data_IF_101749753800
#
_entry.id   IF_101749753800
#
_cell.length_a   1.000
_cell.length_b   1.000
_cell.length_c   1.000
_cell.angle_alpha   90.00
_cell.angle_beta   90.00
_cell.angle_gamma   90.00
#
_symmetry.space_group_name_H-M   'P 1'
#
loop_
_entity.id
_entity.type
_entity.pdbx_description
1 polymer ?
#
# COMPACT_ATOMS: atom_id res chain seq x y z
N UNK A 1 -5.97 -23.37 4.77
CA UNK A 1 -6.77 -23.40 5.44
C UNK A 1 -8.27 -23.75 4.31
N UNK A 2 -8.96 -24.57 4.18
CA UNK A 2 -9.94 -23.89 3.37
C UNK A 2 -10.81 -22.93 3.23
N UNK A 3 -10.46 -22.03 2.18
CA UNK A 3 -11.52 -20.58 1.70
C UNK A 3 -12.80 -20.58 2.00
N UNK A 4 -13.23 -21.56 2.02
CA UNK A 4 -14.91 -21.33 2.25
C UNK A 4 -15.34 -21.64 3.39
N UNK A 5 -14.47 -22.24 4.61
CA UNK A 5 -14.43 -22.15 6.24
C UNK A 5 -14.11 -20.97 6.74
N UNK A 6 -14.68 -19.86 7.68
CA UNK A 6 -14.69 -18.74 7.96
C UNK A 6 -13.50 -19.18 9.33
N UNK A 7 -12.74 -18.14 9.51
CA UNK A 7 -11.23 -18.58 10.64
C UNK A 7 -11.62 -17.55 11.76
N UNK A 8 -11.79 -18.04 12.78
CA UNK A 8 -11.93 -17.17 14.11
C UNK A 8 -10.24 -16.65 14.11
N UNK A 9 -10.43 -15.66 14.70
CA UNK A 9 -8.75 -15.26 15.67
C UNK A 9 -8.99 -15.06 17.30
N UNK A 10 -9.02 -16.58 17.95
CA UNK A 10 -9.41 -16.02 19.26
C UNK A 10 -8.36 -14.93 20.29
N UNK A 11 -9.14 -13.78 20.75
CA UNK A 11 -8.71 -13.00 21.39
C UNK A 11 -8.07 -11.82 21.25
N UNK A 12 -8.32 -11.74 19.71
CA UNK A 12 -7.60 -10.33 19.03
C UNK A 12 -8.96 -9.39 19.06
N UNK A 13 -9.74 -9.28 20.54
CA UNK A 13 -10.71 -7.79 20.17
C UNK A 13 -10.25 -6.46 20.00
N UNK A 14 -9.20 -6.23 20.45
CA UNK A 14 -8.41 -4.82 20.22
C UNK A 14 -8.25 -3.86 18.74
N UNK A 15 -8.86 -2.98 18.98
CA UNK A 15 -9.14 -2.39 17.31
C UNK A 15 -7.81 -1.83 16.86
N UNK A 16 -6.43 -1.83 17.33
CA UNK A 16 -5.27 -2.04 16.50
C UNK A 16 -5.09 -3.67 16.18
N UNK A 17 -5.38 -4.54 16.41
CA UNK A 17 -5.13 -5.94 15.81
C UNK A 17 -6.47 -5.99 14.75
N UNK A 18 -7.34 -5.90 14.81
CA UNK A 18 -8.24 -6.03 14.00
C UNK A 18 -8.26 -6.03 12.69
N UNK A 19 -7.44 -4.84 12.16
CA UNK A 19 -7.19 -4.45 10.76
C UNK A 19 -6.54 -5.71 9.98
N UNK A 20 -5.10 -5.89 10.94
CA UNK A 20 -3.99 -7.01 10.62
C UNK A 20 -4.95 -8.04 10.79
N UNK A 21 -5.51 -8.82 11.76
CA UNK A 21 -6.40 -10.07 11.87
C UNK A 21 -7.10 -10.09 10.29
N UNK A 22 -7.58 -9.46 10.05
CA UNK A 22 -8.70 -9.48 8.54
C UNK A 22 -7.81 -9.60 7.43
N UNK A 23 -6.80 -8.67 7.30
CA UNK A 23 -5.58 -8.31 6.29
C UNK A 23 -4.77 -9.76 5.92
N UNK A 24 -5.11 -10.42 6.96
CA UNK A 24 -4.64 -12.31 7.29
C UNK A 24 -5.87 -13.08 6.94
N UNK A 25 -6.81 -12.82 6.66
CA UNK A 25 -8.03 -13.75 6.09
C UNK A 25 -8.67 -13.90 7.61
N UNK A 26 -8.77 -13.33 8.50
CA UNK A 26 -9.76 -13.53 9.56
C UNK A 26 -11.10 -13.27 9.41
N UNK A 27 -12.40 -13.60 9.64
CA UNK A 27 -13.17 -13.46 9.09
C UNK A 27 -14.27 -12.53 10.76
N UNK A 28 -13.73 -13.55 12.10
CA UNK A 28 -14.05 -13.42 12.94
C UNK A 28 -13.30 -13.37 14.11
N UNK A 29 -13.31 -12.58 15.34
CA UNK A 29 -12.67 -12.07 16.44
C UNK A 29 -13.65 -12.34 17.41
N UNK A 30 -13.02 -12.41 18.70
CA UNK A 30 -13.79 -12.15 20.43
C UNK A 30 -12.87 -11.31 21.02
N UNK A 31 -13.59 -10.69 22.08
CA UNK A 31 -13.37 -9.76 22.84
C UNK A 31 -13.95 -9.92 24.30
N UNK A 32 -13.03 -9.82 25.39
CA UNK A 32 -12.97 -10.12 26.45
C UNK A 32 -12.26 -8.73 27.10
N UNK A 33 -11.63 -7.79 26.49
CA UNK A 33 -10.98 -7.10 27.03
C UNK A 33 -11.84 -5.35 27.25
N UNK A 34 -12.99 -5.51 26.16
CA UNK A 34 -13.98 -4.49 26.47
C UNK A 34 -14.33 -4.52 28.12
N UNK A 35 -14.61 -5.41 28.71
CA UNK A 35 -15.04 -5.27 29.83
C UNK A 35 -14.03 -5.48 31.29
N UNK A 36 -13.00 -6.33 31.25
CA UNK A 36 -11.67 -6.70 31.33
C UNK A 36 -10.65 -5.07 31.88
N UNK A 37 -11.02 -4.02 30.45
CA UNK A 37 -10.28 -3.13 30.78
C UNK A 37 -11.06 -1.67 31.44
N UNK A 38 -12.52 -2.28 31.48
CA UNK A 38 -13.39 -1.18 31.95
C UNK A 38 -13.20 -1.45 33.71
N UNK A 39 -13.14 -2.44 33.92
CA UNK A 39 -12.81 -3.23 35.00
C UNK A 39 -11.57 -2.00 36.13
N UNK A 40 -10.81 -1.78 35.15
CA UNK A 40 -9.57 -1.23 35.71
C UNK A 40 -9.38 0.10 34.81
N UNK A 41 -10.53 0.77 34.90
CA UNK A 41 -10.70 1.92 34.58
C UNK A 41 -9.95 2.11 33.10
N UNK A 42 -9.78 1.31 32.38
CA UNK A 42 -8.47 1.63 30.87
C UNK A 42 -10.08 1.68 29.94
N UNK A 43 -9.48 2.69 29.12
CA UNK A 43 -10.45 2.96 28.23
C UNK A 43 -9.64 2.98 26.80
N UNK A 44 -10.21 2.03 25.68
CA UNK A 44 -10.24 2.19 24.31
C UNK A 44 -9.71 2.95 23.38
N UNK A 45 -8.66 3.61 22.39
CA UNK A 45 -8.99 4.65 21.49
C UNK A 45 -8.85 3.76 20.49
N UNK A 46 -8.91 4.47 19.52
CA UNK A 46 -8.63 4.07 18.49
C UNK A 46 -7.07 3.49 17.90
N UNK A 47 -5.94 3.77 18.45
CA UNK A 47 -4.62 3.27 18.36
C UNK A 47 -4.06 3.13 19.70
N UNK A 48 -4.36 3.05 20.76
CA UNK A 48 -3.84 2.58 22.33
C UNK A 48 -5.08 2.36 22.98
N UNK A 49 -4.48 2.11 24.35
CA UNK A 49 -5.13 1.95 25.79
C UNK A 49 -4.81 2.83 26.59
N UNK A 50 -5.70 3.61 27.54
CA UNK A 50 -5.24 4.44 28.25
C UNK A 50 -5.81 4.54 29.87
N UNK A 51 -5.32 5.09 30.90
CA UNK A 51 -6.37 4.88 31.64
C UNK A 51 -7.20 6.11 31.96
N UNK A 52 -8.34 6.16 32.51
CA UNK A 52 -9.16 7.33 32.53
C UNK A 52 -8.70 8.59 33.25
N UNK A 53 -8.26 8.33 34.18
CA UNK A 53 -7.40 9.28 34.84
C UNK A 53 -6.40 10.50 34.31
N UNK A 54 -6.11 10.21 33.20
CA UNK A 54 -4.82 10.20 32.16
C UNK A 54 -5.74 11.05 30.92
N UNK A 55 -6.63 10.37 30.92
CA UNK A 55 -7.47 11.34 29.82
C UNK A 55 -8.26 13.13 30.00
N UNK A 56 -7.56 14.02 29.48
CA UNK A 56 -8.26 15.29 29.13
C UNK A 56 -9.57 15.65 28.59
N UNK A 57 -9.76 14.91 27.41
CA UNK A 57 -10.40 15.09 26.52
C UNK A 57 -10.73 13.87 25.78
N UNK A 58 -12.28 13.26 25.36
CA UNK A 58 -12.61 12.14 24.40
C UNK A 58 -12.44 12.88 23.31
N UNK A 59 -11.91 11.88 22.57
CA UNK A 59 -11.99 12.29 21.22
C UNK A 59 -12.61 11.43 19.99
N UNK A 60 -13.80 10.50 20.95
CA UNK A 60 -15.00 9.77 20.21
C UNK A 60 -16.25 10.40 20.37
N UNK A 61 -17.00 10.05 19.66
CA UNK A 61 -18.11 10.86 19.17
C UNK A 61 -20.06 9.64 19.73
N UNK A 62 -19.38 8.76 20.45
CA UNK A 62 -20.20 7.83 21.12
C UNK A 62 -21.29 7.97 21.75
N UNK A 63 -22.14 7.85 21.86
CA UNK A 63 -23.38 7.93 23.44
C UNK A 63 -22.83 8.42 24.86
N UNK A 64 -21.82 7.44 25.04
CA UNK A 64 -20.74 7.80 26.57
C UNK A 64 -20.19 9.14 26.33
N UNK A 65 -19.63 9.16 25.31
CA UNK A 65 -18.22 10.68 25.29
C UNK A 65 -19.31 11.35 24.93
N UNK A 66 -20.59 11.55 24.50
CA UNK A 66 -21.33 12.93 23.98
C UNK A 66 -22.14 13.36 25.06
N UNK A 67 -21.95 12.28 26.66
CA UNK A 67 -23.04 12.50 27.79
C UNK A 67 -22.18 13.09 28.40
N UNK A 68 -20.98 12.70 29.06
CA UNK A 68 -19.77 12.67 29.92
C UNK A 68 -18.44 13.20 29.44
N UNK A 69 -17.94 13.98 30.20
CA UNK A 69 -16.13 13.93 30.14
C UNK A 69 -15.34 12.93 30.87
N UNK A 70 -14.42 12.95 31.04
CA UNK A 70 -13.61 12.11 31.77
C UNK A 70 -13.30 12.08 33.13
N UNK A 71 -13.72 13.25 34.03
CA UNK A 71 -13.56 13.76 35.22
C UNK A 71 -15.34 12.72 35.65
N UNK A 72 -16.25 13.45 34.76
CA UNK A 72 -17.81 12.89 35.16
C UNK A 72 -17.90 11.60 35.55
N UNK A 73 -17.31 10.55 34.12
CA UNK A 73 -16.96 9.10 34.47
C UNK A 73 -15.91 8.77 35.52
N UNK A 74 -14.98 9.48 36.37
CA UNK A 74 -14.65 9.19 37.85
C UNK A 74 -15.38 9.54 38.88
N UNK A 75 -15.95 9.77 38.15
CA UNK A 75 -16.97 10.51 39.83
C UNK A 75 -18.34 9.43 39.76
N UNK A 76 -18.70 8.73 39.34
CA UNK A 76 -19.41 7.66 39.06
C UNK A 76 -19.39 6.54 40.07
N UNK A 77 -20.69 6.12 40.31
CA UNK A 77 -20.71 4.90 41.60
C UNK A 77 -19.89 3.73 40.43
N UNK A 78 -19.19 2.68 41.27
CA UNK A 78 -18.13 1.82 41.00
C UNK A 78 -19.14 1.14 39.50
N UNK A 79 -20.27 0.55 39.81
CA UNK A 79 -20.33 -0.07 38.83
C UNK A 79 -21.13 0.56 37.83
N UNK A 80 -21.67 1.38 37.82
CA UNK A 80 -22.24 2.44 36.54
C UNK A 80 -20.96 2.83 35.54
N UNK A 81 -19.57 3.61 36.51
CA UNK A 81 -18.42 3.66 36.13
C UNK A 81 -18.03 2.52 34.87
N UNK A 82 -18.15 1.34 35.72
CA UNK A 82 -17.43 0.72 34.46
C UNK A 82 -18.29 -0.08 33.53
N UNK A 83 -19.63 -0.26 33.72
CA UNK A 83 -20.96 0.03 32.62
C UNK A 83 -20.73 1.07 31.48
N UNK A 84 -19.91 2.68 31.82
CA UNK A 84 -19.76 3.85 31.07
C UNK A 84 -18.60 3.04 30.21
N UNK A 85 -17.51 3.00 30.72
CA UNK A 85 -16.35 2.79 29.67
C UNK A 85 -16.58 1.19 28.96
N UNK A 86 -17.42 0.05 29.95
CA UNK A 86 -17.54 -0.86 28.83
C UNK A 86 -18.09 -0.89 27.36
N UNK A 87 -19.54 -0.27 27.97
CA UNK A 87 -19.61 0.41 26.69
C UNK A 87 -19.26 1.34 25.65
N UNK A 88 -18.68 2.41 25.89
CA UNK A 88 -17.72 3.11 25.38
C UNK A 88 -16.61 1.91 24.25
N UNK A 89 -15.84 0.79 25.13
CA UNK A 89 -15.23 0.28 24.71
C UNK A 89 -15.48 -0.58 23.55
N UNK A 90 -17.04 -0.81 23.88
CA UNK A 90 -17.74 -2.03 22.71
C UNK A 90 -18.48 -0.80 21.47
N UNK A 91 -18.39 0.53 21.79
CA UNK A 91 -18.19 1.56 20.62
C UNK A 91 -16.98 1.53 19.75
N UNK A 92 -16.14 1.38 20.53
CA UNK A 92 -14.52 1.63 19.57
C UNK A 92 -14.39 0.48 19.13
N UNK A 93 -14.57 -0.55 19.71
CA UNK A 93 -14.14 -1.97 18.73
C UNK A 93 -15.54 -1.66 17.58
N UNK A 94 -16.68 -1.71 18.05
CA UNK A 94 -17.64 -1.57 16.84
C UNK A 94 -17.26 -0.96 15.36
N UNK A 95 -16.73 0.46 16.04
CA UNK A 95 -16.46 1.35 15.09
C UNK A 95 -15.34 0.92 13.67
N UNK A 96 -14.40 0.13 14.60
CA UNK A 96 -13.10 -0.24 14.22
C UNK A 96 -13.48 -1.16 13.06
N UNK A 97 -14.32 -2.50 12.88
CA UNK A 97 -14.63 -3.70 12.31
C UNK A 97 -15.49 -2.66 11.37
N UNK A 98 -16.45 -1.66 11.29
CA UNK A 98 -17.39 -0.97 10.87
C UNK A 98 -15.57 0.17 9.57
N UNK A 99 -15.17 0.40 9.83
CA UNK A 99 -14.19 1.09 9.32
C UNK A 99 -12.95 0.01 8.61
N UNK A 100 -12.95 -1.00 9.25
CA UNK A 100 -12.40 -2.17 8.38
C UNK A 100 -13.00 -2.67 6.97
N UNK A 101 -14.02 -2.92 7.26
CA UNK A 101 -15.61 -3.39 6.07
C UNK A 101 -15.34 -2.61 5.21
N UNK A 102 -15.47 -1.46 5.20
CA UNK A 102 -15.30 0.06 4.71
C UNK A 102 -13.96 0.13 3.84
N UNK A 103 -12.82 -0.21 4.37
CA UNK A 103 -11.62 -0.03 3.69
C UNK A 103 -11.88 -1.43 2.41
N UNK A 104 -12.29 -2.17 2.80
CA UNK A 104 -12.40 -3.51 2.14
C UNK A 104 -13.49 -3.26 0.66
N UNK A 105 -14.52 -2.79 1.24
CA UNK A 105 -15.30 -2.21 0.38
C UNK A 105 -14.75 -1.02 -0.84
N UNK A 106 -14.31 -0.42 -0.52
CA UNK A 106 -13.09 1.05 -0.73
C UNK A 106 -11.88 0.86 -1.94
N UNK A 107 -10.97 -0.52 -1.32
CA UNK A 107 -10.26 -1.55 -1.97
C UNK A 107 -9.04 -0.94 -1.09
N UNK A 108 -8.91 -0.23 -0.03
CA UNK A 108 -8.00 0.35 0.78
C UNK A 108 -7.84 -0.17 2.10
N UNK A 109 -7.94 -1.68 1.96
CA UNK A 109 -7.69 -2.32 3.21
C UNK A 109 -5.98 -2.05 3.25
N UNK A 110 -5.49 -2.32 2.44
CA UNK A 110 -3.53 -1.88 2.95
C UNK A 110 -3.15 -0.71 3.14
N UNK A 111 -3.94 -0.05 2.26
CA UNK A 111 -3.47 1.51 3.25
C UNK A 111 -4.37 1.47 4.46
N UNK A 112 -5.16 1.00 5.10
CA UNK A 112 -5.94 1.22 6.04
C UNK A 112 -5.04 0.44 7.50
N UNK A 113 -4.23 -0.55 7.06
CA UNK A 113 -3.32 -1.52 7.95
C UNK A 113 -2.25 -0.43 7.68
N UNK A 114 -1.58 -0.40 6.54
CA UNK A 114 -0.02 0.37 6.91
C UNK A 114 -0.63 1.73 7.68
N UNK A 115 -1.56 2.75 7.65
CA UNK A 115 -1.82 3.45 8.84
C UNK A 115 -1.89 3.04 10.19
N UNK A 116 -2.53 1.54 10.46
CA UNK A 116 -2.69 0.98 11.95
C UNK A 116 -1.44 0.69 12.28
N UNK A 117 -0.27 0.16 11.63
CA UNK A 117 0.63 -0.56 12.35
C UNK A 117 2.08 0.33 12.57
N UNK A 118 1.83 1.74 12.09
CA UNK A 118 2.40 2.98 12.73
C UNK A 118 1.89 3.78 14.36
N UNK A 119 1.08 3.39 14.52
CA UNK A 119 0.37 3.57 16.11
C UNK A 119 1.38 3.33 16.79
N UNK A 120 2.77 2.31 16.60
CA UNK A 120 2.88 1.37 18.05
C UNK A 120 4.10 0.95 17.60
N UNK A 121 5.78 1.26 18.01
CA UNK A 121 6.90 0.82 17.07
C UNK A 121 7.07 -0.66 17.00
N UNK A 122 6.64 -1.60 18.36
CA UNK A 122 6.11 -2.67 18.14
C UNK A 122 5.26 -3.31 17.07
N UNK A 123 4.36 -2.61 16.69
CA UNK A 123 3.08 -2.78 16.03
C UNK A 123 3.97 -2.83 14.42
N UNK A 124 4.74 -1.62 14.51
CA UNK A 124 5.04 -1.65 13.57
C UNK A 124 6.21 -2.77 12.62
N UNK A 125 6.51 -3.65 13.48
CA UNK A 125 7.59 -4.17 12.99
C UNK A 125 6.70 -5.61 12.06
N UNK A 126 5.35 -5.51 11.99
CA UNK A 126 4.54 -6.47 10.87
C UNK A 126 4.53 -6.10 9.81
N UNK A 127 5.18 -5.11 9.43
CA UNK A 127 5.07 -4.11 8.28
C UNK A 127 6.45 -4.93 7.53
N UNK A 128 7.43 -5.87 8.26
CA UNK A 128 8.62 -6.57 7.69
C UNK A 128 8.14 -7.94 7.37
N UNK A 129 7.11 -8.29 8.00
CA UNK A 129 6.50 -9.49 8.11
C UNK A 129 5.35 -9.62 6.39
N UNK A 130 4.68 -8.18 6.53
CA UNK A 130 4.04 -7.92 5.09
C UNK A 130 4.62 -7.97 3.57
N UNK A 131 5.88 -7.42 3.53
CA UNK A 131 6.75 -6.97 2.85
C UNK A 131 7.69 -7.84 2.38
N UNK A 132 8.11 -9.17 3.47
CA UNK A 132 9.09 -10.46 2.98
C UNK A 132 7.80 -11.55 2.38
N UNK A 133 6.79 -11.63 2.99
CA UNK A 133 5.67 -12.57 2.84
C UNK A 133 4.74 -12.34 1.98
N UNK A 134 4.98 -10.60 1.19
CA UNK A 134 4.04 -10.61 0.20
C UNK A 134 3.53 -10.77 -1.10
N UNK A 135 3.85 -12.02 -1.44
CA UNK A 135 3.57 -12.79 -2.48
C UNK A 135 2.20 -13.89 -2.21
N UNK A 136 2.04 -14.09 -0.33
CA UNK A 136 1.13 -14.61 0.03
C UNK A 136 -0.30 -13.82 -0.30
N UNK A 137 -0.58 -12.48 -0.52
CA UNK A 137 -1.56 -12.17 -0.83
C UNK A 137 -1.92 -11.91 -2.48
N UNK A 138 -1.13 -12.13 -3.41
CA UNK A 138 -1.50 -12.42 -4.97
C UNK A 138 -2.53 -12.51 -4.90
N UNK A 139 -2.49 -14.02 -4.48
CA UNK A 139 -3.72 -15.03 -5.05
C UNK A 139 -4.98 -14.30 -4.16
N UNK A 140 -5.19 -13.98 -3.28
CA UNK A 140 -6.35 -13.48 -2.81
C UNK A 140 -6.86 -11.80 -3.11
N UNK A 141 -5.95 -11.00 -3.55
CA UNK A 141 -6.12 -9.37 -3.95
C UNK A 141 -6.78 -9.83 -6.00
N UNK A 142 -7.99 -9.24 -5.51
CA UNK A 142 -8.69 -8.39 -6.87
C UNK A 142 -7.59 -7.95 -7.94
N UNK A 143 -7.53 -8.79 -8.91
CA UNK A 143 -6.64 -7.65 -10.41
C UNK A 143 -6.84 -6.58 -10.41
N UNK A 144 -8.10 -5.66 -10.09
CA UNK A 144 -8.73 -4.50 -10.36
C UNK A 144 -9.01 -3.97 -9.20
N UNK A 145 -9.28 -2.93 -8.91
CA UNK A 145 -9.56 -1.94 -7.75
C UNK A 145 -10.70 -0.59 -8.21
N UNK A 146 -12.00 -0.45 -8.27
CA UNK A 146 -12.07 0.66 -8.85
C UNK A 146 -11.70 1.93 -8.12
N UNK A 147 -10.65 2.13 -7.10
CA UNK A 147 -9.98 3.64 -6.31
C UNK A 147 -8.46 3.06 -7.10
N UNK A 148 -7.83 4.43 -7.38
CA UNK A 148 -6.40 4.08 -7.38
C UNK A 148 -5.47 3.77 -5.90
N UNK A 149 -4.21 3.05 -6.15
CA UNK A 149 -3.53 2.77 -5.14
C UNK A 149 -2.76 3.77 -4.82
N UNK A 150 -2.59 4.10 -3.34
CA UNK A 150 -1.60 5.20 -2.80
C UNK A 150 -0.28 4.38 -2.70
N UNK A 151 0.89 4.75 -3.18
CA UNK A 151 2.34 4.55 -3.02
C UNK A 151 2.92 6.02 -2.13
N UNK A 152 3.22 5.62 -0.93
CA UNK A 152 3.55 6.70 -0.14
C UNK A 152 5.12 6.46 0.29
N UNK A 153 5.99 4.96 0.39
CA UNK A 153 6.95 5.02 0.86
C UNK A 153 7.65 3.73 0.56
N UNK A 154 8.39 2.98 0.57
CA UNK A 154 9.53 1.65 -0.05
C UNK A 154 8.54 0.75 -0.23
N UNK A 155 7.65 0.49 1.30
CA UNK A 155 7.23 -0.80 1.57
C UNK A 155 6.10 -0.84 0.92
N UNK A 156 5.47 -0.08 0.27
CA UNK A 156 3.89 0.04 -1.23
C UNK A 156 4.95 -1.14 -2.22
N UNK A 157 6.40 -1.01 -2.64
CA UNK A 157 6.44 -1.77 -3.91
C UNK A 157 6.48 -2.83 -3.57
N UNK A 158 6.05 -3.71 -2.08
CA UNK A 158 5.90 -5.02 -2.09
C UNK A 158 3.81 -5.01 -2.14
N UNK A 159 3.34 -4.34 -1.79
CA UNK A 159 2.18 -4.71 -2.14
C UNK A 159 1.53 -5.30 -3.30
N UNK A 160 0.31 -6.04 -3.21
CA UNK A 160 0.08 -7.61 -3.71
C UNK A 160 -0.34 -6.79 -5.16
N UNK A 161 -0.99 -5.61 -5.72
CA UNK A 161 -1.03 -4.75 -6.67
C UNK A 161 0.25 -4.50 -7.71
N UNK A 162 0.79 -3.97 -6.72
CA UNK A 162 2.46 -3.72 -7.33
C UNK A 162 2.99 -5.40 -8.19
N UNK A 163 3.10 -6.29 -7.07
CA UNK A 163 3.76 -7.56 -7.61
C UNK A 163 3.19 -7.85 -8.63
N UNK A 164 1.43 -8.18 -8.40
CA UNK A 164 0.84 -7.96 -9.72
C UNK A 164 1.21 -7.75 -11.21
N UNK A 165 1.25 -6.24 -10.70
CA UNK A 165 1.79 -5.88 -12.18
C UNK A 165 3.11 -6.26 -12.66
N UNK A 166 4.04 -6.13 -11.93
CA UNK A 166 5.51 -6.41 -12.15
C UNK A 166 5.57 -7.82 -12.98
N UNK A 167 4.77 -8.81 -12.25
CA UNK A 167 4.62 -10.34 -12.82
C UNK A 167 4.50 -10.23 -14.54
N UNK A 168 3.26 -9.44 -14.92
CA UNK A 168 2.87 -8.83 -15.98
C UNK A 168 4.26 -8.11 -16.59
N UNK A 169 5.08 -7.51 -16.45
CA UNK A 169 5.81 -6.47 -16.80
C UNK A 169 7.05 -7.91 -17.39
N UNK A 170 7.11 -8.74 -16.09
CA UNK A 170 7.92 -10.07 -16.33
C UNK A 170 8.22 -10.58 -17.42
N UNK A 171 6.77 -10.72 -18.05
CA UNK A 171 5.99 -11.38 -19.24
C UNK A 171 6.05 -11.18 -20.53
N UNK A 172 6.41 -9.79 -20.63
CA UNK A 172 6.33 -8.81 -21.93
C UNK A 172 7.43 -9.24 -22.63
N UNK A 173 7.32 -9.29 -23.63
CA UNK A 173 8.38 -9.35 -24.96
C UNK A 173 7.87 -8.60 -25.80
N UNK A 174 9.16 -8.06 -26.53
CA UNK A 174 8.95 -7.19 -28.06
C UNK A 174 10.14 -7.60 -28.75
N UNK A 175 10.06 -7.63 -29.98
CA UNK A 175 11.07 -7.95 -31.16
C UNK A 175 11.42 -6.09 -31.63
N UNK A 176 11.17 -4.89 -31.17
CA UNK A 176 11.72 -4.39 -31.24
C UNK A 176 13.25 -3.87 -30.65
N UNK A 177 14.19 -3.45 -31.33
CA UNK A 177 15.96 -3.04 -30.84
C UNK A 177 16.53 -2.11 -30.59
N UNK A 178 15.02 -0.96 -30.25
CA UNK A 178 15.32 -0.05 -29.77
C UNK A 178 14.60 0.62 -28.95
N UNK A 179 14.71 0.81 -27.83
CA UNK A 179 13.91 1.31 -26.52
C UNK A 179 14.11 2.69 -25.99
N UNK A 180 13.13 3.47 -25.65
CA UNK A 180 13.23 4.79 -25.22
C UNK A 180 12.57 4.25 -23.63
N UNK A 181 13.07 5.02 -22.94
CA UNK A 181 12.67 5.05 -21.62
C UNK A 181 13.00 6.87 -21.01
N UNK A 182 11.97 7.00 -20.35
CA UNK A 182 11.44 7.94 -19.93
C UNK A 182 10.39 7.81 -18.19
N UNK A 183 10.99 9.12 -17.10
CA UNK A 183 10.31 9.30 -16.15
C UNK A 183 8.38 9.06 -17.03
N UNK A 184 7.83 8.26 -15.57
CA UNK A 184 6.20 8.14 -15.45
C UNK A 184 5.38 9.82 -15.59
N UNK A 185 4.53 10.05 -15.61
CA UNK A 185 3.93 11.52 -15.94
C UNK A 185 2.90 11.71 -14.60
N UNK A 186 2.66 12.50 -14.53
CA UNK A 186 1.37 12.30 -14.16
C UNK A 186 0.10 13.11 -14.77
N UNK A 187 -0.24 13.24 -16.13
CA UNK A 187 -1.20 12.71 -16.90
C UNK A 187 -1.14 10.95 -16.95
N UNK A 188 -1.87 10.21 -17.10
CA UNK A 188 -1.71 8.68 -17.13
C UNK A 188 -3.28 8.42 -17.80
N UNK A 189 -3.26 7.28 -18.97
CA UNK A 189 -2.28 6.65 -19.24
C UNK A 189 -0.93 7.44 -20.37
N UNK A 190 0.00 6.93 -20.24
CA UNK A 190 1.53 7.89 -20.84
C UNK A 190 1.35 8.31 -22.39
N UNK A 191 0.80 7.54 -22.80
CA UNK A 191 0.49 7.81 -24.18
C UNK A 191 -0.38 9.67 -24.79
N UNK A 192 -1.31 9.92 -23.66
CA UNK A 192 -2.14 10.90 -23.42
C UNK A 192 -1.00 12.20 -23.23
N UNK A 193 0.06 11.93 -23.08
CA UNK A 193 0.76 12.92 -22.37
C UNK A 193 1.75 13.96 -23.93
N UNK A 194 1.37 15.28 -23.80
CA UNK A 194 2.61 15.72 -24.68
C UNK A 194 3.92 15.53 -24.77
N UNK A 195 4.26 15.43 -23.79
CA UNK A 195 5.68 15.06 -24.12
C UNK A 195 6.18 13.27 -24.46
N UNK A 196 5.31 12.40 -24.78
CA UNK A 196 4.98 11.03 -25.33
C UNK A 196 4.79 11.87 -26.93
N UNK A 197 3.92 12.45 -27.09
CA UNK A 197 4.01 13.10 -28.38
C UNK A 197 4.90 13.63 -28.76
N UNK A 198 5.98 14.68 -28.48
CA UNK A 198 7.08 15.62 -29.40
C UNK A 198 7.97 14.55 -28.67
N UNK A 199 8.08 13.06 -27.80
CA UNK A 199 9.71 12.41 -28.25
C UNK A 199 9.44 11.36 -29.47
N UNK A 200 7.79 11.08 -29.66
CA UNK A 200 7.45 10.39 -30.43
C UNK A 200 7.84 10.31 -32.36
N UNK A 201 7.84 12.26 -32.40
CA UNK A 201 8.48 12.88 -33.49
C UNK A 201 9.82 12.57 -33.57
N UNK A 202 10.51 12.96 -32.89
CA UNK A 202 12.25 13.03 -32.42
C UNK A 202 12.15 11.35 -33.09
N UNK A 203 11.49 10.15 -34.36
CA UNK A 203 12.20 9.22 -34.02
C UNK A 203 11.38 8.86 -35.95
N UNK A 204 11.94 9.02 -37.11
CA UNK A 204 11.94 8.82 -38.35
C UNK A 204 10.09 8.09 -38.22
N UNK A 205 11.02 6.33 -37.40
CA UNK A 205 10.45 5.67 -37.80
C UNK A 205 10.16 4.74 -36.56
N UNK A 206 8.85 5.55 -35.58
CA UNK A 206 8.35 5.29 -34.32
C UNK A 206 7.62 3.86 -34.36
N UNK A 207 7.40 3.60 -34.88
CA UNK A 207 6.92 1.99 -34.77
C UNK A 207 7.84 1.49 -34.55
N UNK A 208 8.90 1.10 -34.86
CA UNK A 208 9.93 0.24 -34.71
C UNK A 208 10.71 0.53 -33.33
N UNK A 209 10.58 1.41 -32.58
CA UNK A 209 10.76 1.76 -31.51
C UNK A 209 9.52 1.72 -30.10
N UNK A 210 10.28 0.71 -28.83
CA UNK A 210 9.97 0.57 -27.90
C UNK A 210 9.66 1.73 -26.96
N UNK A 211 8.56 2.14 -26.85
CA UNK A 211 8.50 3.38 -25.33
C UNK A 211 8.03 2.96 -24.34
N UNK A 212 8.79 3.44 -23.17
CA UNK A 212 8.53 2.53 -22.22
C UNK A 212 8.66 3.66 -21.17
N UNK A 213 8.44 4.02 -20.07
CA UNK A 213 8.17 4.69 -19.06
C UNK A 213 8.22 3.76 -17.74
N UNK A 214 9.46 4.43 -16.56
CA UNK A 214 9.63 3.74 -15.34
C UNK A 214 8.52 4.88 -14.20
N UNK A 215 7.98 3.54 -13.60
CA UNK A 215 8.01 4.19 -11.82
C UNK A 215 8.66 3.40 -10.56
N UNK A 216 9.47 3.96 -9.90
CA UNK A 216 9.95 3.31 -8.87
C UNK A 216 9.37 1.81 -8.04
N UNK A 217 8.51 2.28 -8.14
CA UNK A 217 7.26 1.09 -7.73
C UNK A 217 7.29 -0.22 -8.48
N UNK A 218 6.34 0.35 -9.75
CA UNK A 218 6.01 -0.46 -10.57
C UNK A 218 7.11 -1.40 -11.37
N UNK A 219 8.30 -0.37 -11.59
CA UNK A 219 9.21 -0.67 -12.89
C UNK A 219 9.35 -0.40 -13.84
N UNK A 220 9.64 -1.10 -15.14
CA UNK A 220 9.55 -0.12 -16.71
C UNK A 220 8.33 -0.91 -16.87
N UNK A 221 7.88 0.15 -17.52
CA UNK A 221 6.37 0.21 -18.25
C UNK A 221 6.00 0.14 -19.85
N UNK A 222 6.46 -0.93 -20.53
CA UNK A 222 5.82 -0.81 -21.67
C UNK A 222 4.72 0.43 -22.17
N UNK A 223 4.88 0.45 -22.84
CA UNK A 223 3.59 1.86 -23.16
C UNK A 223 2.01 1.19 -23.74
N UNK A 224 2.19 -0.43 -24.11
CA UNK A 224 1.01 -1.43 -24.22
C UNK A 224 0.24 -2.02 -22.83
N UNK A 225 1.54 -1.70 -22.01
CA UNK A 225 0.55 -1.85 -20.26
C UNK A 225 0.53 -0.27 -19.48
N UNK A 226 0.41 0.51 -19.89
CA UNK A 226 0.65 1.86 -19.20
C UNK A 226 -0.74 2.63 -19.11
N UNK A 227 -1.62 1.37 -19.59
CA UNK A 227 -3.27 1.60 -19.18
C UNK A 227 -4.01 0.27 -18.18
N UNK A 228 -3.04 -0.60 -18.00
CA UNK A 228 -3.58 -1.72 -16.95
C UNK A 228 -2.96 -1.04 -15.95
N UNK A 229 -4.21 -1.47 -14.77
CA UNK A 229 -4.54 -1.25 -13.36
C UNK A 229 -2.94 -2.25 -13.02
N UNK A 230 -2.08 -1.28 -11.66
CA UNK A 230 -2.34 -0.28 -11.39
C UNK A 230 -1.60 0.86 -11.98
N UNK A 231 -1.00 1.08 -13.10
CA UNK A 231 -0.15 1.55 -13.79
C UNK A 231 -0.76 2.89 -14.36
N UNK A 232 -1.98 3.06 -14.61
CA UNK A 232 -2.93 4.18 -15.16
C UNK A 232 -3.64 4.63 -13.74
N UNK A 233 -3.66 3.81 -12.51
CA UNK A 233 -4.64 3.80 -11.22
C UNK A 233 -3.51 4.17 -9.56
N UNK A 234 -2.70 5.06 -9.89
CA UNK A 234 -1.93 5.26 -8.48
C UNK A 234 -2.20 6.73 -8.04
N UNK A 235 -1.38 7.33 -6.65
CA UNK A 235 -1.20 7.95 -6.62
C UNK A 235 0.37 8.35 -5.27
N UNK A 236 0.93 9.00 -5.77
CA UNK A 236 2.49 9.11 -5.32
C UNK A 236 2.75 9.67 -4.65
N UNK A 237 3.16 9.90 -2.83
CA UNK A 237 3.32 10.75 -2.42
C UNK A 237 4.37 12.23 -2.99
N UNK A 238 5.60 11.52 -3.68
CA UNK A 238 7.03 12.18 -4.39
C UNK A 238 7.31 11.70 -6.01
N UNK A 239 7.94 12.07 -6.40
CA UNK A 239 8.18 11.89 -7.47
C UNK A 239 9.88 11.10 -6.99
N UNK A 240 10.87 12.08 -6.27
CA UNK A 240 11.86 11.83 -6.25
C UNK A 240 12.16 11.04 -5.33
N UNK A 241 12.98 9.71 -5.41
CA UNK A 241 12.88 8.92 -4.73
C UNK A 241 14.54 8.42 -4.92
N UNK A 242 15.10 7.56 -3.65
CA UNK A 242 16.73 6.87 -4.14
C UNK A 242 16.40 5.49 -4.41
N UNK A 243 17.34 4.97 -5.02
CA UNK A 243 16.92 4.23 -6.35
C UNK A 243 17.65 2.68 -5.38
N UNK A 244 18.29 3.10 -4.26
CA UNK A 244 19.06 1.89 -2.90
C UNK A 244 18.05 1.18 -2.45
N UNK A 245 16.28 2.41 -2.13
CA UNK A 245 15.04 1.23 -1.52
C UNK A 245 14.35 0.98 -2.08
N UNK A 246 14.81 0.21 -3.69
CA UNK A 246 13.63 -0.08 -4.55
C UNK A 246 14.60 -1.40 -5.22
N UNK A 247 14.59 -2.24 -3.82
CA UNK A 247 15.19 -3.31 -4.89
C UNK A 247 14.22 -4.16 -5.77
N UNK A 248 13.24 -4.16 -5.57
CA UNK A 248 11.97 -4.60 -6.12
C UNK A 248 12.42 -4.25 -8.05
N UNK A 249 12.35 -2.50 -7.99
CA UNK A 249 12.74 -2.19 -9.31
C UNK A 249 14.07 -2.70 -10.32
N UNK A 250 14.98 -3.00 -9.37
CA UNK A 250 16.27 -3.44 -9.62
C UNK A 250 16.51 -5.09 -10.11
N UNK A 251 15.40 -6.07 -10.07
CA UNK A 251 15.04 -7.03 -10.14
C UNK A 251 14.01 -7.19 -11.45
N UNK A 252 12.95 -6.43 -11.39
CA UNK A 252 12.35 -6.19 -12.82
C UNK A 252 12.89 -5.04 -13.58
N UNK A 253 14.31 -4.61 -13.64
CA UNK A 253 15.18 -3.87 -14.53
C UNK A 253 15.69 -5.31 -15.29
N UNK A 254 16.45 -5.78 -14.33
CA UNK A 254 16.97 -7.41 -14.87
C UNK A 254 16.38 -8.15 -15.72
N UNK A 255 15.47 -8.22 -14.98
CA UNK A 255 14.75 -9.32 -15.93
C UNK A 255 14.04 -8.91 -17.26
N UNK A 256 13.74 -7.69 -17.33
CA UNK A 256 13.10 -6.83 -18.15
C UNK A 256 14.33 -6.59 -19.38
N UNK A 257 15.40 -6.45 -19.64
CA UNK A 257 16.46 -6.43 -20.09
C UNK A 257 17.08 -7.70 -20.58
N UNK A 258 16.98 -8.59 -19.80
CA UNK A 258 17.21 -10.07 -19.99
C UNK A 258 16.53 -10.62 -21.16
N UNK A 259 15.58 -10.32 -20.90
CA UNK A 259 14.33 -10.92 -21.75
C UNK A 259 13.87 -10.11 -22.68
N UNK A 260 14.17 -8.96 -23.02
CA UNK A 260 13.85 -7.88 -24.38
C UNK A 260 15.64 -8.29 -24.76
N UNK A 261 16.05 -7.76 -25.87
CA UNK A 261 17.56 -7.37 -26.54
C UNK A 261 17.28 -6.57 -27.02
N UNK A 262 17.39 -5.19 -26.71
CA UNK A 262 17.91 -3.73 -27.35
C UNK A 262 19.06 -3.83 -27.50
N UNK A 263 19.32 -2.82 -28.63
CA UNK A 263 20.66 -3.11 -29.26
C UNK A 263 20.76 -1.28 -28.48
N UNK A 264 19.90 -0.69 -28.74
CA UNK A 264 20.03 0.84 -28.37
C UNK A 264 18.89 0.97 -27.15
N UNK A 265 19.33 1.93 -26.14
CA UNK A 265 18.30 2.50 -25.16
C UNK A 265 18.51 4.13 -24.93
N UNK A 266 17.58 4.53 -25.51
CA UNK A 266 17.71 5.88 -25.34
C UNK A 266 16.93 6.38 -23.91
N UNK A 267 17.73 7.37 -23.40
CA UNK A 267 17.24 7.85 -21.86
C UNK A 267 17.19 9.27 -21.92
N UNK A 268 17.28 9.75 -20.68
CA UNK A 268 16.64 11.47 -20.58
C UNK A 268 17.85 12.37 -19.43
N UNK A 269 19.33 12.84 -20.12
CA UNK A 269 20.08 13.08 -19.29
C UNK A 269 20.44 13.13 -17.78
N UNK A 270 19.48 13.90 -17.45
CA UNK A 270 19.24 14.48 -16.36
C UNK A 270 18.28 13.60 -15.34
N UNK A 271 18.22 12.36 -15.28
CA UNK A 271 17.70 11.17 -14.71
C UNK A 271 19.03 10.77 -13.18
N UNK A 272 18.83 11.20 -11.96
CA UNK A 272 18.68 10.58 -10.92
C UNK A 272 18.87 9.34 -10.68
N UNK A 273 17.19 9.17 -10.48
CA UNK A 273 16.85 7.67 -9.92
C UNK A 273 17.71 6.61 -11.04
N UNK A 274 17.66 6.90 -12.76
CA UNK A 274 18.15 5.68 -13.27
C UNK A 274 19.81 5.27 -13.56
N UNK A 275 20.36 6.43 -12.82
CA UNK A 275 21.94 6.90 -13.15
C UNK A 275 22.29 5.20 -12.78
N UNK A 276 22.09 5.00 -11.68
CA UNK A 276 22.72 3.33 -10.81
C UNK A 276 22.41 2.18 -11.77
N UNK A 277 20.92 1.96 -12.29
CA UNK A 277 20.84 0.97 -13.01
C UNK A 277 21.19 1.22 -14.24
N UNK A 278 21.61 2.02 -14.74
CA UNK A 278 21.89 2.46 -16.54
C UNK A 278 23.53 1.20 -16.35
N UNK A 279 23.96 1.09 -15.11
CA UNK A 279 25.57 0.01 -14.84
C UNK A 279 25.40 -0.91 -14.83
N UNK A 280 24.16 -1.41 -14.87
CA UNK A 280 23.60 -2.86 -14.88
C UNK A 280 22.98 -3.66 -16.32
N UNK A 281 22.79 -1.96 -17.58
CA UNK A 281 22.74 -3.00 -18.62
C UNK A 281 23.38 -3.94 -19.51
N UNK A 282 23.12 -4.59 -19.99
CA UNK A 282 23.96 -5.87 -20.84
C UNK A 282 25.01 -5.13 -21.75
N UNK A 283 25.94 -5.53 -21.70
CA UNK A 283 27.11 -4.93 -22.51
C UNK A 283 26.83 -4.72 -23.69
N UNK A 284 26.18 -6.01 -25.10
CA UNK A 284 24.91 -5.57 -26.09
C UNK A 284 24.64 -3.94 -26.28
N UNK A 285 24.25 -3.62 -25.29
CA UNK A 285 22.76 -2.69 -25.36
C UNK A 285 23.73 -1.01 -25.12
N UNK A 286 23.75 -0.28 -26.20
CA UNK A 286 24.21 0.91 -26.75
C UNK A 286 23.42 2.02 -25.73
N UNK A 287 23.75 3.17 -24.50
CA UNK A 287 23.14 3.96 -24.15
C UNK A 287 23.10 5.57 -25.11
N UNK A 288 22.19 6.08 -25.06
CA UNK A 288 22.52 7.47 -25.81
C UNK A 288 21.12 7.86 -25.19
N UNK A 289 21.32 9.48 -25.08
CA UNK A 289 20.74 10.58 -24.47
C UNK A 289 20.00 11.17 -25.40
N UNK A 290 18.78 11.91 -24.88
CA UNK A 290 17.95 12.89 -25.61
C UNK A 290 17.50 14.06 -24.94
#
# INVERSE_FOLDING_TARGET
MPDAVPLHLFGAGHPLTIPLAVALGCDTFDSASYILYAKHDRYIEEDKTIHLQDIRYFSCTCEVCTKFNPKEILSLEFEEKINQIALHNLFAIKAEVDRVKESIHEGRLWEYVMKKIRAHPKLFEVSDIFTKSSEYFLNTTPIFKEKAIFLFSKEDQYRPEVLSYQNTIQKFRTRKKIAVLTKNTITRPAYLTNEYSTLKEKFEDSESIQFCYFNPFLGIIPLELSDLYPASHYEMSRFNFKPEDFPSFTKIWNIFFSMNKFDILYVSKNDDFLKPFLKLLPKSTKRKFF
#
